data_IF_227536312885
#
_entry.id   IF_227536312885
#
_cell.length_a   1.000
_cell.length_b   1.000
_cell.length_c   1.000
_cell.angle_alpha   90.00
_cell.angle_beta   90.00
_cell.angle_gamma   90.00
#
_symmetry.space_group_name_H-M   'P 1'
#
loop_
_entity.id
_entity.type
_entity.pdbx_description
1 polymer ?
#
# COMPACT_ATOMS: atom_id res chain seq x y z
N UNK A 1 -61.33 -24.29 -7.95
CA UNK A 1 -60.09 -23.74 -8.18
C UNK A 1 -60.10 -24.18 -9.72
N UNK A 2 -60.50 -23.35 -10.74
CA UNK A 2 -60.73 -23.31 -12.04
C UNK A 2 -59.45 -23.05 -12.56
N UNK A 3 -58.93 -23.64 -13.44
CA UNK A 3 -57.68 -23.86 -14.52
C UNK A 3 -57.24 -22.18 -14.37
N UNK A 4 -57.56 -21.40 -14.61
CA UNK A 4 -57.31 -20.12 -14.85
C UNK A 4 -56.74 -19.88 -13.26
N UNK A 5 -57.15 -19.96 -12.45
CA UNK A 5 -57.00 -20.11 -11.07
C UNK A 5 -55.48 -20.22 -10.82
N UNK A 6 -55.60 -21.55 -11.37
CA UNK A 6 -54.09 -22.12 -10.79
C UNK A 6 -52.89 -21.92 -11.98
N UNK A 7 -53.22 -21.33 -13.15
CA UNK A 7 -52.29 -20.72 -13.88
C UNK A 7 -52.09 -19.58 -13.59
N UNK A 8 -53.01 -18.54 -12.56
CA UNK A 8 -52.36 -17.29 -12.45
C UNK A 8 -51.23 -17.30 -11.28
N UNK A 9 -51.36 -18.94 -10.34
CA UNK A 9 -50.84 -18.93 -8.99
C UNK A 9 -49.16 -19.52 -9.30
N UNK A 10 -49.46 -20.21 -10.46
CA UNK A 10 -48.27 -20.57 -11.11
C UNK A 10 -47.36 -20.01 -11.39
N UNK A 11 -48.03 -18.44 -12.09
CA UNK A 11 -47.21 -17.84 -12.75
C UNK A 11 -46.72 -16.31 -11.84
N UNK A 12 -47.49 -16.14 -10.63
CA UNK A 12 -47.37 -15.23 -9.48
C UNK A 12 -46.01 -16.04 -8.76
N UNK A 13 -45.83 -17.12 -8.55
CA UNK A 13 -44.99 -17.93 -8.13
C UNK A 13 -43.29 -18.07 -8.70
N UNK A 14 -43.67 -18.38 -9.71
CA UNK A 14 -42.56 -17.86 -10.80
C UNK A 14 -42.12 -16.64 -11.18
N UNK A 15 -42.80 -15.66 -11.15
CA UNK A 15 -42.20 -13.90 -11.04
C UNK A 15 -42.16 -13.77 -9.98
N UNK A 16 -42.39 -14.35 -8.68
CA UNK A 16 -41.47 -14.27 -6.90
C UNK A 16 -40.36 -15.27 -6.82
N UNK A 17 -39.89 -16.26 -7.22
CA UNK A 17 -38.72 -17.23 -7.63
C UNK A 17 -37.88 -16.44 -8.50
N UNK A 18 -38.31 -15.82 -9.68
CA UNK A 18 -37.52 -14.79 -10.38
C UNK A 18 -36.98 -13.58 -10.18
N UNK A 19 -37.92 -12.57 -9.20
CA UNK A 19 -37.72 -11.76 -8.01
C UNK A 19 -36.30 -12.17 -6.76
N UNK A 20 -36.79 -13.30 -6.56
CA UNK A 20 -35.58 -13.85 -5.14
C UNK A 20 -34.89 -14.09 -5.65
N UNK A 21 -34.44 -14.78 -7.14
CA UNK A 21 -33.39 -15.15 -7.84
C UNK A 21 -32.67 -14.41 -7.97
N UNK A 22 -33.26 -12.62 -8.32
CA UNK A 22 -32.67 -11.78 -8.70
C UNK A 22 -32.02 -11.00 -7.45
N UNK A 23 -32.97 -11.00 -6.45
CA UNK A 23 -32.12 -10.09 -4.99
C UNK A 23 -31.68 -10.96 -4.68
N UNK A 24 -31.10 -12.39 -4.85
CA UNK A 24 -30.35 -13.21 -4.19
C UNK A 24 -29.01 -13.22 -5.01
N UNK A 25 -29.04 -13.00 -6.75
CA UNK A 25 -28.30 -12.45 -8.01
C UNK A 25 -27.53 -11.43 -7.71
N UNK A 26 -28.49 -10.39 -6.91
CA UNK A 26 -28.01 -9.07 -6.78
C UNK A 26 -26.86 -8.97 -6.12
N UNK A 27 -25.99 -10.18 -6.21
CA UNK A 27 -24.43 -9.76 -5.73
C UNK A 27 -24.39 -9.67 -7.10
N UNK A 28 -23.86 -7.97 -7.31
CA UNK A 28 -23.86 -7.41 -8.17
C UNK A 28 -22.30 -7.87 -8.55
N UNK A 29 -21.99 -8.57 -10.29
CA UNK A 29 -21.08 -8.67 -11.06
C UNK A 29 -19.91 -7.57 -10.31
N UNK A 30 -19.31 -7.95 -9.26
CA UNK A 30 -17.96 -6.50 -9.50
C UNK A 30 -17.37 -6.33 -10.79
N UNK A 31 -17.55 -5.29 -11.43
CA UNK A 31 -16.69 -5.34 -12.80
C UNK A 31 -15.38 -5.28 -12.05
N UNK A 32 -14.47 -6.14 -12.35
CA UNK A 32 -13.14 -6.02 -11.15
C UNK A 32 -12.62 -4.72 -12.34
N UNK A 33 -12.08 -3.81 -11.55
CA UNK A 33 -11.64 -2.64 -11.91
C UNK A 33 -10.48 -3.08 -12.76
N UNK A 34 -9.70 -3.00 -14.16
CA UNK A 34 -8.81 -3.38 -14.60
C UNK A 34 -7.93 -1.89 -14.81
N UNK A 35 -6.90 -2.14 -13.47
CA UNK A 35 -6.11 -1.34 -13.64
C UNK A 35 -4.61 -1.06 -14.60
N UNK A 36 -5.13 -0.11 -15.25
CA UNK A 36 -3.33 0.05 -16.05
C UNK A 36 -2.46 0.92 -15.20
N UNK A 37 -1.64 0.09 -15.77
CA UNK A 37 0.36 0.20 -14.62
C UNK A 37 1.02 0.67 -15.54
N UNK A 38 1.92 1.45 -15.34
CA UNK A 38 3.50 1.53 -15.80
C UNK A 38 4.57 1.78 -14.77
N UNK A 39 5.28 1.39 -15.36
CA UNK A 39 6.57 1.16 -14.71
C UNK A 39 8.07 1.75 -15.80
N UNK A 40 8.52 2.40 -15.06
CA UNK A 40 9.89 2.74 -15.73
C UNK A 40 11.39 2.50 -14.35
N UNK A 41 11.96 1.88 -14.51
CA UNK A 41 13.29 1.75 -13.74
C UNK A 41 14.57 2.08 -14.37
N UNK A 42 15.84 2.69 -14.07
CA UNK A 42 17.08 3.05 -14.00
C UNK A 42 18.14 2.79 -13.33
N UNK A 43 19.12 1.96 -13.66
CA UNK A 43 20.47 1.27 -12.57
C UNK A 43 21.43 2.88 -12.72
N UNK A 44 20.99 3.81 -13.55
CA UNK A 44 22.49 5.18 -14.06
C UNK A 44 23.09 4.69 -13.57
N UNK A 45 24.25 4.83 -12.65
CA UNK A 45 26.02 5.26 -12.64
C UNK A 45 26.17 3.46 -11.79
N UNK A 46 25.23 2.97 -11.24
CA UNK A 46 25.38 2.21 -10.63
C UNK A 46 26.13 0.59 -11.08
N UNK A 47 26.69 -0.51 -10.41
CA UNK A 47 26.85 -1.95 -11.09
C UNK A 47 25.56 -2.73 -11.12
N UNK A 48 25.02 -2.59 -9.93
CA UNK A 48 24.08 -3.33 -9.58
C UNK A 48 22.35 -2.63 -9.27
N UNK A 49 21.28 -2.98 -9.97
CA UNK A 49 20.43 -2.67 -9.77
C UNK A 49 19.35 -3.29 -8.18
N UNK A 50 19.53 -2.33 -7.32
CA UNK A 50 19.43 -2.73 -5.93
C UNK A 50 17.82 -2.45 -5.83
N UNK A 51 16.97 -1.83 -6.42
CA UNK A 51 15.25 -1.56 -6.66
C UNK A 51 14.97 -2.86 -6.86
N UNK A 52 13.59 -3.09 -7.00
CA UNK A 52 12.66 -3.95 -6.96
C UNK A 52 11.49 -3.19 -6.52
N UNK A 53 10.28 -4.32 -7.57
CA UNK A 53 8.83 -3.61 -7.35
C UNK A 53 7.53 -4.75 -7.59
N UNK A 54 6.46 -4.51 -7.69
CA UNK A 54 5.85 -6.15 -7.01
C UNK A 54 4.30 -5.33 -7.73
N UNK A 55 3.32 -6.35 -8.34
CA UNK A 55 1.79 -5.23 -8.71
C UNK A 55 1.08 -6.98 -8.37
N UNK A 56 0.50 -6.85 -7.84
CA UNK A 56 -0.51 -8.07 -7.23
C UNK A 56 -2.11 -6.79 -7.45
N UNK A 57 -3.04 -7.93 -8.22
CA UNK A 57 -3.94 -7.90 -8.13
C UNK A 57 -5.32 -9.01 -8.06
N UNK A 58 -6.27 -8.95 -6.88
CA UNK A 58 -7.47 -9.74 -6.32
C UNK A 58 -8.79 -9.20 -7.07
N UNK A 59 -9.60 -10.04 -7.13
CA UNK A 59 -10.86 -9.39 -7.26
C UNK A 59 -11.63 -8.47 -6.72
N UNK A 60 -11.03 -7.89 -5.52
CA UNK A 60 -11.59 -6.73 -4.62
C UNK A 60 -10.62 -5.87 -4.23
N UNK A 61 -9.22 -5.99 -4.56
CA UNK A 61 -8.03 -5.24 -4.25
C UNK A 61 -7.03 -4.66 -5.81
N UNK A 62 -6.21 -3.82 -5.59
CA UNK A 62 -5.29 -3.89 -6.54
C UNK A 62 -3.51 -3.51 -5.35
N UNK A 63 -2.63 -3.99 -5.59
CA UNK A 63 -1.19 -4.00 -4.58
C UNK A 63 -0.50 -3.21 -5.73
N UNK A 64 0.10 -2.25 -5.45
CA UNK A 64 1.45 -2.23 -5.75
C UNK A 64 2.53 -1.61 -4.56
N UNK A 65 3.69 -2.22 -4.80
CA UNK A 65 5.09 -2.31 -3.82
C UNK A 65 6.08 -1.71 -4.75
N UNK A 66 7.16 -0.78 -3.82
CA UNK A 66 8.36 -0.52 -4.36
C UNK A 66 9.18 -0.48 -3.39
N UNK A 67 10.33 -0.89 -3.55
CA UNK A 67 11.50 -0.92 -2.45
C UNK A 67 13.20 -0.78 -3.39
N UNK A 68 13.39 0.55 -2.78
CA UNK A 68 14.71 1.21 -2.68
C UNK A 68 15.68 0.23 -2.39
N UNK A 69 16.68 -0.86 -2.48
CA UNK A 69 17.40 -1.44 -1.24
C UNK A 69 18.88 -0.67 -1.08
N UNK A 70 19.59 -0.61 0.11
CA UNK A 70 20.96 -0.21 0.37
C UNK A 70 21.73 -1.17 1.23
N UNK A 71 22.79 -1.07 1.07
CA UNK A 71 23.56 -1.74 1.81
C UNK A 71 24.85 -2.09 1.10
N UNK A 72 25.86 -3.54 1.59
CA UNK A 72 27.02 -3.27 0.72
C UNK A 72 27.00 -4.71 0.56
N UNK A 73 27.73 -4.80 -0.68
CA UNK A 73 27.68 -6.34 -1.44
C UNK A 73 26.30 -6.24 -2.56
N UNK A 74 25.92 -7.48 -1.50
CA UNK A 74 24.45 -7.94 -1.83
C UNK A 74 22.87 -7.44 -1.43
N UNK A 75 23.62 -6.86 -0.31
CA UNK A 75 22.59 -6.71 0.98
C UNK A 75 21.36 -5.33 0.22
N UNK A 76 21.26 -4.78 -0.35
CA UNK A 76 20.45 -4.02 -1.25
C UNK A 76 19.42 -4.88 -1.97
N UNK A 77 20.10 -5.49 -2.64
CA UNK A 77 19.08 -6.29 -3.68
C UNK A 77 18.90 -7.51 -3.00
N UNK A 78 19.20 -7.90 -1.92
CA UNK A 78 18.74 -9.11 -1.59
C UNK A 78 17.13 -8.38 -0.35
N UNK A 79 17.80 -7.34 0.52
CA UNK A 79 16.45 -6.45 1.17
C UNK A 79 15.21 -6.03 0.32
N UNK A 80 15.33 -5.28 -1.26
CA UNK A 80 14.59 -4.73 -1.82
C UNK A 80 13.83 -5.94 -2.42
N UNK A 81 14.42 -7.24 -2.83
CA UNK A 81 13.56 -8.55 -3.17
C UNK A 81 12.90 -9.20 -2.03
N UNK A 82 13.34 -9.33 -0.90
CA UNK A 82 13.00 -9.86 0.27
C UNK A 82 11.57 -8.84 0.45
N UNK A 83 11.32 -7.71 0.51
CA UNK A 83 10.56 -6.94 0.96
C UNK A 83 9.52 -7.05 0.12
N UNK A 84 9.66 -7.08 -1.46
CA UNK A 84 8.66 -6.82 -2.30
C UNK A 84 8.11 -8.29 -2.29
N UNK A 85 8.59 -9.90 -2.31
CA UNK A 85 8.25 -11.10 -2.24
C UNK A 85 7.62 -11.13 -1.30
N UNK A 86 7.80 -10.56 0.13
CA UNK A 86 6.99 -10.86 1.53
C UNK A 86 5.73 -9.96 1.45
N UNK A 87 5.95 -8.76 0.77
CA UNK A 87 4.28 -7.82 0.24
C UNK A 87 3.79 -8.67 -0.35
N UNK A 88 4.14 -9.39 -1.38
CA UNK A 88 2.84 -9.85 -2.32
C UNK A 88 2.36 -11.37 -1.91
N UNK A 89 3.39 -11.79 -1.12
CA UNK A 89 2.60 -13.25 -0.48
C UNK A 89 1.69 -13.23 0.43
N UNK A 90 2.27 -12.11 1.25
CA UNK A 90 1.05 -11.24 2.52
C UNK A 90 -0.43 -11.04 1.80
N UNK A 91 0.14 -10.38 0.42
CA UNK A 91 -1.06 -9.94 -0.21
C UNK A 91 -2.16 -11.09 -1.01
N UNK A 92 -1.44 -12.22 -1.03
CA UNK A 92 -2.29 -13.47 -1.69
C UNK A 92 -3.33 -13.80 -0.10
N UNK A 93 -2.89 -13.37 0.63
CA UNK A 93 -3.90 -14.11 2.06
C UNK A 93 -4.80 -12.98 2.34
N UNK A 94 -4.22 -11.82 1.83
CA UNK A 94 -5.29 -10.53 2.10
C UNK A 94 -6.26 -10.90 2.05
N UNK A 95 -7.79 -10.68 3.14
CA UNK A 95 -8.86 -10.48 2.86
C UNK A 95 -9.88 -9.23 3.02
N UNK A 96 -11.04 -9.09 2.29
CA UNK A 96 -11.90 -7.92 2.23
C UNK A 96 -12.10 -6.85 4.18
N UNK A 97 -12.63 -8.17 5.16
CA UNK A 97 -12.67 -7.96 6.60
C UNK A 97 -11.34 -7.50 6.75
N UNK A 98 -9.87 -7.29 6.29
CA UNK A 98 -8.56 -7.01 7.35
C UNK A 98 -8.68 -5.52 6.87
N UNK A 99 -8.46 -4.70 8.01
CA UNK A 99 -8.37 -3.28 7.73
C UNK A 99 -6.87 -3.02 6.86
N UNK A 100 -6.83 -2.59 6.19
CA UNK A 100 -5.32 -1.61 5.28
C UNK A 100 -4.78 -1.54 6.55
N UNK A 101 -4.92 -0.52 7.48
CA UNK A 101 -3.68 -0.39 8.54
C UNK A 101 -3.08 -1.39 9.06
N UNK A 102 -3.98 -2.38 9.38
CA UNK A 102 -3.94 -3.62 9.65
C UNK A 102 -2.76 -4.66 9.12
N UNK A 103 -3.29 -4.25 7.70
CA UNK A 103 -2.29 -5.53 6.96
C UNK A 103 -1.31 -4.92 6.19
N UNK A 104 -0.85 -3.68 6.55
CA UNK A 104 0.39 -2.57 6.19
C UNK A 104 1.38 -3.35 7.27
N UNK A 105 0.71 -2.97 8.57
CA UNK A 105 1.70 -2.85 9.75
C UNK A 105 2.29 -4.41 9.80
N UNK A 106 1.28 -5.78 9.36
CA UNK A 106 2.11 -6.79 9.73
C UNK A 106 3.10 -7.07 8.77
N UNK A 107 2.31 -6.78 7.41
CA UNK A 107 3.06 -6.54 6.42
C UNK A 107 4.84 -6.22 6.39
N UNK A 108 4.97 -4.69 6.97
CA UNK A 108 6.22 -4.10 6.81
C UNK A 108 7.11 -4.92 7.93
N UNK A 109 6.12 -5.24 9.31
CA UNK A 109 7.46 -5.92 10.78
C UNK A 109 7.69 -7.26 10.09
N UNK A 110 6.97 -8.28 9.38
CA UNK A 110 7.03 -9.56 8.52
C UNK A 110 8.31 -9.08 7.38
N UNK A 111 8.01 -8.18 6.60
CA UNK A 111 9.75 -7.58 5.68
C UNK A 111 10.68 -7.29 6.38
N UNK A 112 10.37 -6.49 7.75
CA UNK A 112 11.93 -6.31 8.33
C UNK A 112 12.51 -7.35 8.73
N UNK A 113 11.31 -8.58 9.29
CA UNK A 113 12.12 -9.49 10.16
C UNK A 113 13.15 -10.54 9.11
N UNK A 114 11.91 -10.83 8.19
CA UNK A 114 12.93 -11.47 6.91
C UNK A 114 14.19 -10.95 6.18
N UNK A 115 14.27 -9.99 5.99
CA UNK A 115 14.93 -9.02 5.56
C UNK A 115 16.56 -9.69 6.78
N UNK A 116 16.15 -9.14 8.49
CA UNK A 116 17.15 -9.33 9.28
C UNK A 116 17.75 -11.01 9.18
N UNK A 117 16.46 -11.89 9.07
CA UNK A 117 16.85 -13.39 8.60
C UNK A 117 17.97 -13.65 7.86
N UNK A 118 17.46 -12.66 6.69
CA UNK A 118 18.47 -13.52 5.20
C UNK A 118 19.99 -12.65 5.65
N UNK A 119 20.30 -11.73 6.14
CA UNK A 119 21.07 -10.73 6.06
C UNK A 119 21.77 -11.75 7.70
N UNK A 120 23.29 -12.20 7.66
CA UNK A 120 23.51 -12.82 8.61
C UNK A 120 24.64 -11.32 9.42
N UNK A 121 24.79 -10.62 8.64
CA UNK A 121 25.61 -9.49 8.75
C UNK A 121 24.92 -7.91 9.55
N UNK A 122 23.69 -7.93 9.14
CA UNK A 122 22.80 -6.95 9.45
C UNK A 122 22.88 -5.74 8.27
N UNK A 123 23.81 -6.08 7.14
CA UNK A 123 24.32 -5.08 6.31
C UNK A 123 23.50 -4.31 5.26
N UNK A 124 22.29 -4.41 5.23
CA UNK A 124 21.24 -4.11 4.13
C UNK A 124 19.67 -3.83 4.82
N UNK A 125 18.89 -3.35 4.14
CA UNK A 125 17.46 -2.81 4.71
C UNK A 125 17.52 -2.28 2.88
N UNK A 126 15.77 -1.76 2.88
CA UNK A 126 15.57 -0.79 2.03
C UNK A 126 14.00 0.13 2.90
N UNK A 127 14.03 1.24 1.61
CA UNK A 127 13.24 2.08 1.98
C UNK A 127 11.79 1.49 0.76
N UNK A 128 10.78 1.33 1.64
CA UNK A 128 9.21 0.78 0.56
C UNK A 128 8.50 1.34 0.91
N UNK A 129 7.88 1.54 -0.03
CA UNK A 129 6.56 2.16 -0.62
C UNK A 129 5.48 1.25 -0.83
N UNK A 130 4.36 1.09 -0.55
CA UNK A 130 3.64 0.44 -0.74
C UNK A 130 2.10 0.79 -0.74
N UNK A 131 1.19 0.82 -1.99
CA UNK A 131 -0.27 1.40 -2.34
C UNK A 131 -1.22 0.06 -2.50
N UNK A 132 -2.26 0.53 -2.24
CA UNK A 132 -3.41 -0.69 -1.95
C UNK A 132 -4.36 -0.30 -2.30
N UNK A 133 -5.42 -0.38 -3.31
CA UNK A 133 -6.16 0.43 -3.52
C UNK A 133 -7.75 -1.06 -3.70
N UNK A 134 -8.68 -0.26 -2.94
CA UNK A 134 -9.74 -1.10 -2.51
C UNK A 134 -10.87 -0.24 -2.34
N UNK A 135 -11.96 -0.91 -2.90
CA UNK A 135 -13.29 0.31 -2.74
C UNK A 135 -13.16 1.29 -3.80
N UNK A 136 -12.59 1.65 -4.27
CA UNK A 136 -12.24 3.11 -4.91
C UNK A 136 -11.38 4.09 -3.73
N UNK A 137 -10.76 3.42 -3.07
CA UNK A 137 -9.95 4.41 -1.63
C UNK A 137 -8.51 3.96 -2.27
N UNK A 138 -7.46 4.88 -2.35
CA UNK A 138 -6.43 4.75 -1.80
C UNK A 138 -5.68 4.40 -0.40
N UNK A 139 -4.88 3.11 -0.28
CA UNK A 139 -4.00 3.82 0.99
C UNK A 139 -2.93 3.11 0.91
N UNK A 140 -1.72 3.50 1.46
CA UNK A 140 -0.23 3.48 1.28
C UNK A 140 0.27 3.22 2.72
N UNK A 141 1.26 3.00 2.57
CA UNK A 141 2.03 2.83 3.65
C UNK A 141 3.57 3.27 3.26
N UNK A 142 4.12 3.77 4.02
CA UNK A 142 5.70 3.92 3.39
C UNK A 142 7.05 3.58 4.77
N UNK A 143 8.15 3.51 4.35
CA UNK A 143 9.29 3.29 5.74
C UNK A 143 10.83 4.06 4.53
N UNK A 144 11.01 4.59 4.92
CA UNK A 144 12.33 5.00 4.22
C UNK A 144 11.79 6.03 3.47
N UNK A 145 12.67 6.55 2.16
CA UNK A 145 12.29 7.64 1.80
C UNK A 145 11.26 7.27 -0.15
N UNK A 146 11.03 6.80 0.35
CA UNK A 146 9.91 6.74 -1.14
C UNK A 146 8.93 7.54 -0.87
N UNK A 147 8.30 8.10 -2.37
CA UNK A 147 7.58 9.04 -2.45
C UNK A 147 6.73 8.62 -2.97
N UNK A 148 5.46 8.83 -2.70
CA UNK A 148 3.89 8.70 -3.06
C UNK A 148 3.24 10.20 -3.77
N UNK A 149 2.77 10.18 -4.49
CA UNK A 149 2.20 11.35 -5.00
C UNK A 149 0.86 11.05 -5.70
N UNK A 150 -0.07 11.47 -5.86
CA UNK A 150 -1.10 11.31 -6.30
C UNK A 150 -1.27 12.57 -7.87
N UNK A 151 -1.72 11.96 -8.78
CA UNK A 151 -2.09 12.66 -10.02
C UNK A 151 -3.43 13.03 -10.70
N UNK A 152 -4.08 14.38 -10.10
CA UNK A 152 -5.56 14.56 -10.35
C UNK A 152 -5.33 16.07 -11.42
N UNK A 153 -6.24 16.33 -11.92
CA UNK A 153 -6.72 17.30 -12.42
C UNK A 153 -5.64 18.11 -13.05
N UNK A 154 -4.51 17.87 -13.29
CA UNK A 154 -3.03 18.24 -14.26
C UNK A 154 -2.59 18.52 -12.52
N UNK A 155 -2.45 18.85 -11.42
CA UNK A 155 -1.68 18.56 -10.70
C UNK A 155 -1.22 17.30 -9.94
N UNK A 156 0.16 17.29 -10.01
CA UNK A 156 1.17 16.05 -8.93
C UNK A 156 0.96 16.75 -7.59
N UNK A 157 0.15 15.66 -6.66
CA UNK A 157 -0.24 15.92 -4.71
C UNK A 157 0.53 14.94 -4.34
N UNK A 158 1.97 15.96 -3.90
CA UNK A 158 2.31 14.32 -2.69
C UNK A 158 1.81 13.89 -1.60
N UNK A 159 1.46 13.06 -1.41
CA UNK A 159 0.62 12.18 -0.20
C UNK A 159 1.59 11.74 0.92
N UNK A 160 2.82 11.69 0.83
CA UNK A 160 3.70 10.96 1.59
C UNK A 160 5.11 11.86 1.59
N UNK A 161 5.55 12.11 3.24
CA UNK A 161 6.50 12.47 3.14
C UNK A 161 7.62 11.75 3.76
N UNK A 162 8.17 10.72 3.99
CA UNK A 162 9.01 9.88 4.33
C UNK A 162 9.79 9.75 5.31
N UNK A 163 10.73 9.14 6.05
CA UNK A 163 11.36 8.95 6.60
C UNK A 163 13.27 9.72 6.63
N UNK A 164 13.05 10.68 6.07
CA UNK A 164 14.75 11.39 5.99
C UNK A 164 14.78 12.36 7.55
N UNK A 165 16.31 12.53 8.29
CA UNK A 165 16.68 13.69 9.34
C UNK A 165 15.91 15.13 8.80
N UNK A 166 15.47 15.08 7.27
CA UNK A 166 15.12 16.62 7.37
C UNK A 166 14.09 16.32 7.43
N UNK A 167 12.89 15.42 7.18
CA UNK A 167 11.81 15.58 7.28
C UNK A 167 11.68 15.70 8.93
N UNK A 168 12.24 14.54 9.74
CA UNK A 168 12.14 14.04 11.43
C UNK A 168 12.73 15.82 12.04
N UNK A 169 13.26 16.56 11.26
CA UNK A 169 13.33 18.04 12.02
C UNK A 169 12.26 18.79 11.35
N UNK A 170 11.50 18.67 10.82
CA UNK A 170 10.54 19.49 9.85
C UNK A 170 9.69 19.56 11.24
N UNK A 171 9.57 18.43 11.27
CA UNK A 171 8.25 17.69 12.27
C UNK A 171 8.30 17.88 13.54
N UNK A 172 9.77 17.82 14.16
CA UNK A 172 9.75 18.25 15.52
C UNK A 172 9.89 19.92 15.51
N UNK A 173 10.44 20.78 14.23
CA UNK A 173 10.57 21.86 14.93
C UNK A 173 8.89 22.17 15.06
N UNK A 174 8.04 22.15 14.24
CA UNK A 174 6.39 22.30 14.00
C UNK A 174 5.52 21.61 15.41
N UNK A 175 6.57 20.64 16.24
CA UNK A 175 6.21 20.19 17.53
C UNK A 175 6.52 20.97 18.43
N UNK A 176 7.25 22.21 18.46
CA UNK A 176 7.96 23.09 19.01
C UNK A 176 8.94 22.06 20.00
N UNK A 177 9.86 21.32 19.35
CA UNK A 177 10.50 20.19 20.63
C UNK A 177 12.25 20.73 19.99
N UNK A 178 12.44 21.69 18.89
CA UNK A 178 13.63 22.08 18.11
C UNK A 178 13.52 22.85 18.04
N UNK A 179 14.75 24.37 18.22
CA UNK A 179 14.22 25.63 17.40
C UNK A 179 14.44 25.54 16.11
N UNK A 180 14.12 26.92 15.06
CA UNK A 180 14.59 27.03 13.83
C UNK A 180 15.77 26.93 13.16
N UNK A 181 16.62 27.65 13.82
CA UNK A 181 17.92 27.22 13.77
C UNK A 181 18.91 25.69 13.82
N UNK A 182 18.27 25.18 14.79
CA UNK A 182 18.35 23.74 14.46
C UNK A 182 17.75 22.75 13.87
N UNK A 183 16.32 22.84 13.37
CA UNK A 183 15.71 22.40 12.08
C UNK A 183 16.31 22.77 10.79
N UNK A 184 16.38 24.14 10.46
CA UNK A 184 17.77 24.61 9.11
C UNK A 184 18.65 23.76 8.92
N UNK A 185 19.45 23.34 10.35
CA UNK A 185 20.99 22.32 9.37
C UNK A 185 20.77 21.20 9.33
N UNK A 186 19.47 20.83 9.78
CA UNK A 186 19.20 19.20 9.61
C UNK A 186 18.42 19.05 8.12
N UNK A 187 17.76 20.12 7.82
CA UNK A 187 16.62 20.05 6.60
C UNK A 187 16.89 19.71 5.38
N UNK A 188 18.25 19.46 5.12
CA UNK A 188 18.24 18.85 4.11
C UNK A 188 19.15 17.82 3.93
N UNK A 189 19.38 16.80 5.41
CA UNK A 189 19.76 16.29 5.97
C UNK A 189 19.23 14.72 5.35
N UNK A 190 19.31 14.07 3.97
CA UNK A 190 18.75 12.79 3.56
C UNK A 190 18.79 11.31 4.33
N UNK A 191 19.94 11.33 5.27
CA UNK A 191 19.74 10.04 5.69
C UNK A 191 18.41 9.62 6.72
N UNK A 192 18.24 8.56 6.26
CA UNK A 192 17.59 7.76 6.90
C UNK A 192 17.35 7.56 8.27
N UNK A 193 16.20 7.70 9.02
CA UNK A 193 16.37 7.28 10.34
C UNK A 193 15.41 6.08 10.57
N UNK A 194 14.53 5.45 9.93
CA UNK A 194 13.38 4.83 9.83
C UNK A 194 13.65 3.99 8.02
N UNK A 195 13.37 2.49 8.46
CA UNK A 195 13.51 2.06 6.72
C UNK A 195 13.48 0.26 7.12
N UNK A 196 13.13 -0.87 6.52
CA UNK A 196 12.98 -2.34 6.74
C UNK A 196 14.39 -2.50 6.35
N UNK A 197 14.57 -3.57 7.69
CA UNK A 197 15.74 -4.29 7.55
C UNK A 197 16.31 -3.80 8.98
N UNK A 198 16.05 -2.92 9.67
CA UNK A 198 17.05 -2.10 10.87
C UNK A 198 16.58 -3.02 12.12
N UNK A 199 17.64 -3.27 13.05
CA UNK A 199 16.27 -3.26 14.53
C UNK A 199 16.22 -2.52 15.05
N UNK A 200 14.79 -2.96 15.88
CA UNK A 200 13.91 -1.96 16.30
C UNK A 200 13.11 -1.16 15.27
N UNK A 201 13.24 -1.84 14.25
CA UNK A 201 11.77 -1.11 13.28
C UNK A 201 10.49 -0.71 13.93
N UNK A 202 10.00 0.67 13.88
CA UNK A 202 9.11 0.68 14.92
C UNK A 202 7.78 1.52 14.09
N UNK A 203 7.87 2.01 13.16
CA UNK A 203 6.98 2.56 12.61
C UNK A 203 7.00 3.05 11.23
N UNK A 204 5.51 2.92 10.67
CA UNK A 204 5.36 3.51 9.09
C UNK A 204 4.36 4.34 9.03
N UNK A 205 4.55 5.51 7.98
CA UNK A 205 3.89 6.33 7.54
C UNK A 205 2.58 5.45 6.75
N UNK A 206 1.13 6.11 7.14
CA UNK A 206 0.81 5.29 6.50
C UNK A 206 -0.41 6.44 6.66
N UNK A 207 -1.80 6.37 5.39
CA UNK A 207 -2.75 7.06 5.56
C UNK A 207 -4.00 6.22 6.72
N UNK A 208 -4.35 6.64 8.10
CA UNK A 208 -5.24 5.89 9.07
C UNK A 208 -6.63 6.66 8.03
N UNK A 209 -7.33 6.63 7.13
CA UNK A 209 -8.81 6.86 6.93
C UNK A 209 -9.56 6.16 7.63
N UNK A 210 -10.30 6.74 8.82
CA UNK A 210 -12.00 6.37 9.03
C UNK A 210 -12.04 5.63 8.30
N UNK A 211 -12.66 4.54 8.71
CA UNK A 211 -13.42 3.48 7.86
C UNK A 211 -14.76 4.02 7.14
N UNK A 212 -14.29 3.67 5.40
CA UNK A 212 -14.75 4.34 4.74
C UNK A 212 -14.13 5.49 3.98
N UNK A 213 -13.42 5.98 4.72
CA UNK A 213 -12.54 7.11 3.54
C UNK A 213 -11.07 6.82 3.62
N UNK A 214 -11.31 6.11 2.27
CA UNK A 214 -9.54 6.02 1.61
C UNK A 214 -9.41 7.85 1.11
N UNK A 215 -8.27 8.12 0.81
CA UNK A 215 -8.32 9.19 0.12
C UNK A 215 -9.03 9.33 -1.12
N UNK A 216 -10.14 10.52 -0.45
CA UNK A 216 -10.85 10.79 -1.66
C UNK A 216 -10.81 12.06 -2.36
N UNK A 217 -10.88 12.42 -3.50
CA UNK A 217 -10.53 13.97 -3.76
C UNK A 217 -11.79 14.79 -3.71
N UNK A 218 -11.43 15.88 -3.33
CA UNK A 218 -12.24 16.69 -2.58
C UNK A 218 -13.90 16.83 -3.89
N UNK A 219 -13.95 16.23 -4.41
CA UNK A 219 -15.27 16.72 -5.51
C UNK A 219 -16.32 15.49 -5.63
N UNK A 220 -16.32 14.42 -4.16
CA UNK A 220 -17.12 13.22 -4.23
C UNK A 220 -18.01 13.45 -2.59
#
# INVERSE_FOLDING_TARGET
MSLEEGALFILYFMILTLAAARLLSGKGGRVSRRFRTGRAMTIGDRQMQEDSYGICQSADAFLAVLADGMGRHYGGRVSSRTAVDTMKDMFTHYRRSEAPAYFFRRAFHQMNRAILEQLDDGRGGASVGAVLVRDGCLHYAVAGNIRIAVFRKGDLIPVSSGHTIGVLAGDRFVEGRITREQALRMLDDTRLYNYVGQDGFREIEFVDTPEGQGYRGPDE
#
